data_IF_495284704133
#
_entry.id   IF_495284704133
#
_cell.length_a   1.000
_cell.length_b   1.000
_cell.length_c   1.000
_cell.angle_alpha   90.00
_cell.angle_beta   90.00
_cell.angle_gamma   90.00
#
_symmetry.space_group_name_H-M   'P 1'
#
loop_
_entity.id
_entity.type
_entity.pdbx_description
1 polymer ?
#
# COMPACT_ATOMS: atom_id res chain seq x y z
N UNK A 1 12.61 -12.04 -6.29
CA UNK A 1 11.47 -11.56 -6.99
C UNK A 1 10.70 -11.72 -5.93
N UNK A 2 9.54 -10.69 -5.08
CA UNK A 2 8.96 -10.17 -4.29
C UNK A 2 7.81 -11.48 -4.62
N UNK A 3 7.49 -11.64 -3.45
CA UNK A 3 5.97 -12.67 -3.29
C UNK A 3 4.55 -11.83 -2.95
N UNK A 4 4.28 -11.02 -3.75
CA UNK A 4 2.72 -10.43 -3.38
C UNK A 4 1.67 -10.41 -3.35
N UNK A 5 1.24 -10.50 -1.84
CA UNK A 5 0.11 -10.94 -1.69
C UNK A 5 -1.12 -10.08 -0.91
N UNK A 6 -1.99 -10.20 -1.83
CA UNK A 6 -3.01 -9.21 -1.90
C UNK A 6 -3.86 -9.22 -0.74
N UNK A 7 -4.33 -9.00 0.34
CA UNK A 7 -4.69 -9.07 1.68
C UNK A 7 -6.21 -8.55 0.90
N UNK A 8 -7.09 -9.26 1.63
CA UNK A 8 -8.48 -8.92 1.02
C UNK A 8 -8.88 -7.52 2.02
N UNK A 9 -8.41 -7.19 2.49
CA UNK A 9 -8.70 -5.48 2.89
C UNK A 9 -8.23 -4.79 1.84
N UNK A 10 -7.47 -5.20 1.23
CA UNK A 10 -6.82 -4.34 -0.01
C UNK A 10 -7.58 -4.66 -1.17
N UNK A 11 -8.22 -5.74 -1.66
CA UNK A 11 -8.99 -5.83 -2.36
C UNK A 11 -10.36 -5.17 -2.24
N UNK A 12 -11.07 -5.05 -1.16
CA UNK A 12 -12.49 -4.72 -0.81
C UNK A 12 -11.88 -3.35 -0.84
N UNK A 13 -11.22 -2.38 -0.68
CA UNK A 13 -10.37 -0.77 -0.64
C UNK A 13 -10.35 -0.85 -1.91
N UNK A 14 -10.08 -1.33 -2.93
CA UNK A 14 -9.33 -1.22 -4.40
C UNK A 14 -10.45 -0.83 -5.12
N UNK A 15 -11.65 -1.95 -4.93
CA UNK A 15 -12.87 -1.72 -5.77
C UNK A 15 -13.70 -0.59 -5.45
N UNK A 16 -13.59 0.15 -4.19
CA UNK A 16 -14.44 1.04 -3.75
C UNK A 16 -13.78 2.18 -4.35
N UNK A 17 -12.01 1.97 -4.29
CA UNK A 17 -11.15 2.87 -4.72
C UNK A 17 -11.41 3.47 -5.98
N UNK A 18 -11.70 2.44 -6.70
CA UNK A 18 -11.64 2.73 -8.26
C UNK A 18 -12.84 3.19 -8.82
N UNK A 19 -14.04 2.47 -8.37
CA UNK A 19 -15.91 3.34 -8.27
C UNK A 19 -15.60 4.52 -8.54
N UNK A 20 -14.67 5.35 -7.66
CA UNK A 20 -14.49 6.80 -7.54
C UNK A 20 -14.08 7.46 -8.34
N UNK A 21 -13.14 6.85 -9.44
CA UNK A 21 -11.94 7.31 -10.29
C UNK A 21 -12.74 7.87 -11.76
N UNK A 22 -12.41 9.17 -11.96
CA UNK A 22 -12.30 8.93 -13.54
C UNK A 22 -11.68 7.65 -14.26
N UNK A 23 -11.88 7.64 -15.75
CA UNK A 23 -11.38 6.81 -16.74
C UNK A 23 -9.77 7.38 -16.49
N UNK A 24 -9.17 8.78 -16.81
CA UNK A 24 -7.97 8.92 -16.67
C UNK A 24 -7.10 8.27 -15.36
N UNK A 25 -8.20 8.53 -14.62
CA UNK A 25 -7.79 8.69 -12.96
C UNK A 25 -7.48 6.51 -13.09
N UNK A 26 -8.33 5.81 -13.29
CA UNK A 26 -7.99 4.67 -13.79
C UNK A 26 -6.92 4.43 -14.30
N UNK A 27 -7.09 4.85 -15.62
CA UNK A 27 -5.55 4.24 -16.39
C UNK A 27 -4.29 4.46 -15.78
N UNK A 28 -4.28 5.27 -14.52
CA UNK A 28 -3.35 6.13 -14.81
C UNK A 28 -2.72 5.17 -13.09
N UNK A 29 -3.86 4.24 -12.24
CA UNK A 29 -3.48 3.29 -11.21
C UNK A 29 -2.87 1.84 -11.52
N UNK A 30 -4.30 1.81 -12.47
CA UNK A 30 -3.70 0.52 -13.52
C UNK A 30 -1.81 0.51 -13.95
N UNK A 31 -1.43 1.54 -14.51
CA UNK A 31 -0.30 1.43 -14.49
C UNK A 31 0.97 1.71 -13.45
N UNK A 32 0.58 2.34 -12.54
CA UNK A 32 1.27 2.39 -11.16
C UNK A 32 0.99 1.14 -10.70
N UNK A 33 -0.11 -0.10 -10.26
CA UNK A 33 -0.06 -1.20 -9.69
C UNK A 33 0.97 -1.83 -11.21
N UNK A 34 0.45 -1.88 -12.00
CA UNK A 34 1.86 -3.00 -12.72
C UNK A 34 3.05 -2.49 -12.87
N UNK A 35 3.58 -0.89 -12.62
CA UNK A 35 4.81 -0.97 -12.34
C UNK A 35 5.40 -1.51 -11.01
N UNK A 36 4.43 -1.26 -9.82
CA UNK A 36 4.47 -1.40 -8.50
C UNK A 36 4.68 -3.15 -7.87
N UNK A 37 3.85 -3.58 -8.90
CA UNK A 37 4.44 -5.39 -9.41
C UNK A 37 5.39 -5.45 -10.02
N UNK A 38 6.02 -5.26 -10.97
CA UNK A 38 7.17 -5.25 -11.20
C UNK A 38 8.90 -5.08 -10.19
N UNK A 39 8.35 -3.71 -10.16
CA UNK A 39 9.39 -3.16 -8.79
C UNK A 39 8.75 -2.20 -8.33
N UNK A 40 8.89 -2.70 -6.65
CA UNK A 40 8.06 -1.82 -5.78
C UNK A 40 8.82 -0.66 -5.28
N UNK A 41 10.39 -0.57 -5.59
CA UNK A 41 11.35 0.83 -4.98
C UNK A 41 11.75 1.17 -6.32
N UNK A 42 11.23 1.29 -7.64
CA UNK A 42 11.28 1.99 -8.72
C UNK A 42 11.29 3.22 -7.89
N UNK A 43 12.30 4.27 -8.95
CA UNK A 43 12.14 5.72 -8.22
C UNK A 43 10.77 6.38 -8.78
N UNK A 44 10.16 6.13 -9.99
CA UNK A 44 8.72 6.53 -10.30
C UNK A 44 7.96 6.10 -9.73
N UNK A 45 7.94 5.23 -8.68
CA UNK A 45 6.96 4.77 -8.14
C UNK A 45 6.82 5.86 -6.50
N UNK A 46 8.05 6.64 -5.84
CA UNK A 46 7.69 7.43 -4.76
C UNK A 46 7.31 6.63 -3.27
N UNK A 47 8.24 5.76 -3.71
CA UNK A 47 8.68 4.77 -1.91
C UNK A 47 8.95 5.53 -1.26
N UNK A 48 8.21 5.50 0.20
CA UNK A 48 8.57 6.08 1.32
C UNK A 48 8.55 4.74 2.71
N UNK A 49 9.77 5.09 3.18
CA UNK A 49 9.54 4.14 4.54
C UNK A 49 8.77 4.85 5.75
N UNK A 50 7.96 4.35 6.07
CA UNK A 50 6.64 5.01 7.26
C UNK A 50 7.36 4.33 8.57
N UNK A 51 7.79 3.26 9.03
CA UNK A 51 7.78 2.66 10.15
C UNK A 51 8.55 1.25 10.11
N UNK A 52 9.06 0.79 10.84
CA UNK A 52 9.61 -0.31 11.13
C UNK A 52 9.64 -0.85 12.46
N UNK A 53 9.64 -1.95 12.83
CA UNK A 53 9.30 -2.82 13.63
C UNK A 53 9.68 -4.43 13.19
N UNK A 54 10.54 -5.33 14.45
CA UNK A 54 10.59 -6.26 13.94
C UNK A 54 11.40 -6.69 12.81
N UNK A 55 10.39 -7.85 12.04
CA UNK A 55 11.40 -7.91 10.95
C UNK A 55 10.13 -7.64 10.03
N UNK A 56 8.97 -6.08 10.43
CA UNK A 56 8.34 -5.68 9.35
C UNK A 56 8.50 -3.91 9.06
N UNK A 57 8.24 -3.79 7.92
CA UNK A 57 8.93 -2.41 7.44
C UNK A 57 7.26 -1.97 6.64
N UNK A 58 7.06 -1.11 6.92
CA UNK A 58 5.55 -0.19 6.42
C UNK A 58 6.38 0.74 5.35
N UNK A 59 5.78 0.73 4.64
CA UNK A 59 5.89 1.75 2.96
C UNK A 59 4.43 2.57 2.77
N UNK A 60 4.91 3.56 2.32
CA UNK A 60 3.78 4.12 1.27
C UNK A 60 4.32 4.69 -0.20
N UNK A 61 3.54 4.79 -1.27
CA UNK A 61 3.69 4.66 -2.46
C UNK A 61 2.64 6.19 -2.74
N UNK A 62 2.68 7.02 -3.79
CA UNK A 62 1.75 7.73 -4.29
C UNK A 62 1.42 7.58 -5.34
N UNK A 63 0.13 7.07 -5.71
CA UNK A 63 -1.05 6.72 -6.98
C UNK A 63 -1.40 8.07 -7.52
N UNK A 64 -1.35 8.95 -6.70
CA UNK A 64 -1.88 10.74 -7.02
C UNK A 64 -1.58 11.53 -6.37
N UNK A 65 -1.37 12.89 -6.20
CA UNK A 65 -1.24 14.17 -5.33
C UNK A 65 -2.43 13.44 -3.91
N UNK A 66 -3.06 13.01 -4.00
CA UNK A 66 -3.83 12.84 -2.73
C UNK A 66 -4.22 11.07 -2.27
N UNK A 67 -3.94 9.91 -2.77
CA UNK A 67 -4.20 8.98 -2.68
C UNK A 67 -2.59 8.48 -2.90
N UNK A 68 -2.48 7.06 -1.68
CA UNK A 68 -1.18 6.35 -1.80
C UNK A 68 -1.34 5.00 -1.59
N UNK A 69 -0.78 3.67 -1.72
CA UNK A 69 -0.79 2.30 -1.77
C UNK A 69 0.08 2.70 0.13
N UNK A 70 -0.39 1.61 0.61
CA UNK A 70 0.26 0.79 1.88
C UNK A 70 0.52 -0.48 1.60
N UNK A 71 1.87 -0.50 1.78
CA UNK A 71 1.94 -1.80 1.96
C UNK A 71 3.01 -2.66 3.08
N UNK A 72 3.11 -3.60 3.58
CA UNK A 72 4.09 -3.78 4.67
C UNK A 72 4.75 -4.75 3.83
N UNK A 73 6.32 -5.06 3.85
CA UNK A 73 7.64 -6.01 3.79
C UNK A 73 7.64 -6.49 4.97
N UNK A 74 7.70 -8.25 5.25
CA UNK A 74 8.14 -9.12 6.07
C UNK A 74 9.17 -10.38 5.20
N UNK A 75 10.22 -10.00 6.02
CA UNK A 75 11.11 -10.93 5.52
C UNK A 75 11.23 -12.39 5.69
N UNK A 76 10.90 -13.29 4.86
CA UNK A 76 12.20 -13.01 3.47
C UNK A 76 10.85 -13.10 2.81
N UNK A 77 10.74 -11.37 2.30
CA UNK A 77 10.45 -11.51 0.94
C UNK A 77 9.07 -10.87 0.77
N UNK A 78 8.24 -10.95 1.25
CA UNK A 78 6.76 -10.81 1.68
C UNK A 78 6.05 -9.87 1.34
N UNK A 79 5.65 -9.41 0.29
CA UNK A 79 5.15 -7.92 -0.14
C UNK A 79 3.44 -7.83 0.33
N UNK A 80 2.96 -7.64 1.35
CA UNK A 80 1.47 -7.72 1.90
C UNK A 80 0.90 -6.08 0.93
N UNK A 81 0.08 -5.90 0.27
CA UNK A 81 -0.66 -4.95 -0.28
C UNK A 81 -1.63 -4.63 0.98
N UNK A 82 -1.96 -3.63 1.59
CA UNK A 82 -2.61 -3.26 2.47
C UNK A 82 -3.89 -2.51 2.67
N UNK A 83 -3.61 -1.27 1.85
CA UNK A 83 -4.67 -0.47 1.71
C UNK A 83 -4.24 1.15 0.76
N UNK A 84 -5.16 1.30 0.04
CA UNK A 84 -5.07 2.97 -0.67
C UNK A 84 -5.82 3.67 0.45
N UNK A 85 -5.70 4.85 1.00
CA UNK A 85 -5.62 5.84 1.67
C UNK A 85 -5.21 7.05 0.93
N UNK A 86 -6.20 7.95 1.63
CA UNK A 86 -6.14 9.37 1.54
C UNK A 86 -5.11 9.74 1.88
N UNK A 87 -4.40 11.44 2.28
CA UNK A 87 -3.71 11.65 2.83
C UNK A 87 -4.25 11.88 4.40
N UNK A 88 -4.93 12.17 4.64
CA UNK A 88 -6.02 12.44 5.77
C UNK A 88 -6.10 10.88 6.14
N UNK A 89 -6.45 9.71 6.27
CA UNK A 89 -6.38 8.71 6.01
C UNK A 89 -5.03 8.44 6.89
N UNK A 90 -3.96 8.87 5.87
CA UNK A 90 -2.72 8.35 5.85
C UNK A 90 -2.24 8.56 7.29
N UNK A 91 -2.28 9.57 7.47
CA UNK A 91 -1.71 10.79 9.25
C UNK A 91 -2.34 9.73 9.89
N UNK A 92 -4.19 9.47 9.61
CA UNK A 92 -4.47 8.59 11.11
C UNK A 92 -3.79 7.13 11.35
N UNK A 93 -3.45 6.77 10.36
CA UNK A 93 -2.53 5.38 10.05
C UNK A 93 -1.37 5.56 11.07
N UNK A 94 -0.24 6.98 10.61
CA UNK A 94 0.93 6.73 11.51
C UNK A 94 0.49 7.03 12.75
N UNK A 95 -0.45 8.12 13.48
CA UNK A 95 -0.68 8.40 14.84
C UNK A 95 -1.21 6.89 15.44
N UNK A 96 -1.17 5.35 14.84
CA UNK A 96 -2.41 4.34 15.72
C UNK A 96 -1.36 3.03 14.86
N UNK A 97 0.08 3.33 14.38
CA UNK A 97 0.42 2.34 13.21
C UNK A 97 0.70 1.23 14.15
N UNK A 98 1.40 1.10 15.55
CA UNK A 98 1.76 -0.04 16.19
C UNK A 98 0.27 -0.79 16.02
N UNK A 99 -1.17 -0.22 16.56
CA UNK A 99 -2.29 -1.02 16.27
C UNK A 99 -2.33 -1.71 14.98
N UNK A 100 -2.62 -0.94 14.21
CA UNK A 100 -2.45 -0.89 12.56
C UNK A 100 -1.87 -2.72 12.35
N UNK A 101 -0.28 -2.91 12.98
CA UNK A 101 0.43 -3.42 12.64
C UNK A 101 0.31 -4.87 13.53
N UNK A 102 -0.27 -4.38 14.53
CA UNK A 102 -0.49 -6.12 15.42
C UNK A 102 -1.72 -6.37 14.81
N UNK A 103 -2.95 -5.65 14.51
CA UNK A 103 -3.98 -6.02 13.84
C UNK A 103 -3.61 -6.79 12.18
N UNK A 104 -2.76 -6.38 11.61
CA UNK A 104 -2.52 -6.75 10.32
C UNK A 104 -1.55 -8.40 10.98
N UNK A 105 -1.01 -8.37 11.93
CA UNK A 105 -0.14 -9.42 12.06
C UNK A 105 -0.89 -10.73 12.87
N UNK A 106 -2.33 -10.28 13.27
CA UNK A 106 -3.18 -10.90 13.88
C UNK A 106 -3.91 -11.87 12.92
N UNK A 107 -4.19 -10.96 11.93
CA UNK A 107 -5.31 -11.68 10.58
C UNK A 107 -4.18 -12.34 9.64
N UNK A 108 -2.91 -12.92 9.82
CA UNK A 108 -2.09 -13.15 8.99
C UNK A 108 -1.29 -14.55 9.35
#
# INVERSE_FOLDING_TARGET
MYNFIITKSFLDNQNEYISKLTEKEYQKFINTKAKFQKNIFDKSINTHDIYQANSIKVYSSYINEKDRIIFFYKKPEKIFLYKIMTDHNYKKLLSNIDFALKDFLNNF
#
